data_IF_228316584637
#
_entry.id   IF_228316584637
#
_cell.length_a   1.000
_cell.length_b   1.000
_cell.length_c   1.000
_cell.angle_alpha   90.00
_cell.angle_beta   90.00
_cell.angle_gamma   90.00
#
_symmetry.space_group_name_H-M   'P 1'
#
loop_
_entity.id
_entity.type
_entity.pdbx_description
1 polymer ?
#
# COMPACT_ATOMS: atom_id res chain seq x y z
N UNK A 1 36.09 16.93 -66.29
CA UNK A 1 35.93 15.47 -65.98
C UNK A 1 35.45 15.51 -64.05
N UNK A 2 34.26 15.42 -63.83
CA UNK A 2 33.20 14.85 -62.94
C UNK A 2 33.96 15.56 -61.11
N UNK A 3 32.87 16.42 -60.55
CA UNK A 3 32.63 16.48 -59.23
C UNK A 3 32.98 15.48 -58.72
N UNK A 4 33.29 14.96 -57.48
CA UNK A 4 32.46 13.99 -55.95
C UNK A 4 32.62 15.24 -55.18
N UNK A 5 31.32 15.66 -54.60
CA UNK A 5 30.91 15.94 -53.22
C UNK A 5 30.78 14.66 -52.29
N UNK A 6 31.13 14.36 -51.54
CA UNK A 6 30.90 13.51 -50.32
C UNK A 6 29.37 14.24 -49.57
N UNK A 7 28.56 14.22 -49.42
CA UNK A 7 27.74 14.57 -48.34
C UNK A 7 27.64 13.48 -47.21
N UNK A 8 28.06 14.27 -46.16
CA UNK A 8 27.83 13.35 -44.86
C UNK A 8 26.87 13.61 -44.25
N UNK A 9 25.82 12.63 -43.78
CA UNK A 9 24.65 12.83 -43.68
C UNK A 9 24.86 12.62 -42.09
N UNK A 10 24.67 13.44 -40.91
CA UNK A 10 24.56 13.77 -39.70
C UNK A 10 23.19 13.43 -39.12
N UNK A 11 22.87 11.93 -39.21
CA UNK A 11 21.61 11.38 -38.30
C UNK A 11 21.88 12.19 -36.74
N UNK A 12 20.44 13.16 -36.74
CA UNK A 12 20.57 13.72 -35.49
C UNK A 12 19.52 12.21 -34.59
N UNK A 13 20.08 12.19 -33.53
CA UNK A 13 19.84 11.28 -32.78
C UNK A 13 18.64 12.43 -31.85
N UNK A 14 17.21 12.41 -31.97
CA UNK A 14 16.62 13.13 -31.07
C UNK A 14 16.04 12.29 -29.83
N UNK A 15 16.83 12.09 -28.83
CA UNK A 15 16.70 12.13 -27.30
C UNK A 15 14.88 12.48 -27.22
N UNK A 16 14.05 12.17 -27.33
CA UNK A 16 12.51 12.32 -26.68
C UNK A 16 13.08 12.43 -25.44
N UNK A 17 12.47 13.32 -24.62
CA UNK A 17 12.30 13.70 -23.21
C UNK A 17 11.52 12.38 -22.56
N UNK A 18 11.99 11.61 -22.18
CA UNK A 18 11.09 10.70 -21.51
C UNK A 18 9.56 11.45 -20.77
N UNK A 19 8.16 10.85 -21.29
CA UNK A 19 7.53 11.47 -20.35
C UNK A 19 7.36 11.00 -19.27
N UNK A 20 7.76 12.25 -17.59
CA UNK A 20 7.70 11.33 -15.96
C UNK A 20 6.11 10.96 -16.41
N UNK A 21 5.42 10.39 -16.69
CA UNK A 21 3.91 10.16 -16.35
C UNK A 21 3.95 10.36 -14.69
N UNK A 22 2.89 11.31 -14.43
CA UNK A 22 2.66 11.09 -12.37
C UNK A 22 2.58 9.54 -12.24
N UNK A 23 3.48 9.19 -11.84
CA UNK A 23 2.59 7.68 -10.85
C UNK A 23 1.61 8.23 -9.97
N UNK A 24 0.48 7.59 -10.66
CA UNK A 24 -0.83 7.63 -9.39
C UNK A 24 -0.49 7.53 -8.37
N UNK A 25 -0.93 8.25 -7.23
CA UNK A 25 -0.08 7.65 -6.32
C UNK A 25 -1.67 8.23 -5.14
N UNK A 26 -1.95 7.17 -4.16
CA UNK A 26 -2.44 7.34 -3.05
C UNK A 26 -2.24 7.40 -1.67
N UNK A 27 -1.88 8.62 -0.67
CA UNK A 27 -1.42 8.67 0.19
C UNK A 27 -2.35 8.45 1.32
N UNK A 28 -2.44 7.78 2.56
CA UNK A 28 -2.53 7.79 3.98
C UNK A 28 -1.88 7.86 5.04
N UNK A 29 -2.30 7.75 6.23
CA UNK A 29 -1.61 7.79 7.53
C UNK A 29 -2.52 7.26 8.51
N UNK A 30 -2.11 6.25 9.04
CA UNK A 30 -2.36 5.60 10.66
C UNK A 30 -1.49 5.43 11.79
N UNK A 31 -2.11 4.97 13.01
CA UNK A 31 -1.38 5.32 14.31
C UNK A 31 -0.15 3.91 14.31
N UNK A 32 -1.02 2.89 13.93
CA UNK A 32 -0.35 2.07 13.74
C UNK A 32 -0.61 0.87 12.66
N UNK A 33 0.71 0.17 12.16
CA UNK A 33 0.55 -1.02 11.23
C UNK A 33 1.20 -2.47 11.83
N UNK A 34 0.56 -2.87 11.72
CA UNK A 34 0.84 -4.63 12.62
C UNK A 34 1.47 -5.29 10.96
N UNK A 35 2.11 -5.82 10.95
CA UNK A 35 2.81 -7.19 10.19
C UNK A 35 2.52 -8.62 11.09
N UNK A 36 1.18 -8.94 10.88
CA UNK A 36 0.59 -10.45 11.76
C UNK A 36 0.87 -11.46 10.51
N UNK A 37 1.71 -12.37 11.23
CA UNK A 37 2.40 -13.60 10.61
C UNK A 37 1.36 -14.65 11.56
N UNK A 38 0.22 -14.94 10.51
CA UNK A 38 -1.59 -15.86 11.01
C UNK A 38 -0.16 -17.71 11.12
N UNK A 39 -0.11 -18.26 12.58
CA UNK A 39 0.87 -19.38 12.36
C UNK A 39 -0.89 -20.81 12.80
N UNK A 40 -0.83 -21.75 12.06
CA UNK A 40 -1.31 -22.91 12.53
C UNK A 40 -1.04 -23.75 14.08
N UNK A 41 -2.12 -24.64 14.28
CA UNK A 41 -1.89 -25.29 15.44
C UNK A 41 -0.40 -26.03 15.88
N UNK A 42 0.58 -26.05 14.28
CA UNK A 42 1.53 -27.12 14.59
C UNK A 42 2.81 -25.85 14.46
N UNK A 43 2.36 -24.35 14.56
CA UNK A 43 3.21 -23.01 14.31
C UNK A 43 3.89 -23.02 13.63
N UNK A 44 3.21 -23.38 12.03
CA UNK A 44 3.66 -23.25 10.98
C UNK A 44 3.38 -22.05 9.90
N UNK A 45 3.61 -21.06 9.52
CA UNK A 45 3.00 -20.19 8.84
C UNK A 45 2.35 -19.84 8.22
N UNK A 46 0.63 -19.91 7.56
CA UNK A 46 -0.08 -19.80 6.95
C UNK A 46 -0.08 -18.95 5.69
N UNK A 47 -0.31 -17.56 6.92
CA UNK A 47 -0.11 -16.33 5.51
C UNK A 47 0.20 -15.18 6.53
N UNK A 48 0.77 -14.23 5.95
CA UNK A 48 1.05 -12.87 6.51
C UNK A 48 0.18 -11.96 6.07
N UNK A 49 0.08 -10.69 6.65
CA UNK A 49 -1.28 -9.84 6.57
C UNK A 49 -0.80 -8.70 7.31
N UNK A 50 -0.78 -7.91 6.50
CA UNK A 50 -0.70 -6.22 7.25
C UNK A 50 -2.46 -5.29 7.14
N UNK A 51 -2.01 -4.96 8.57
CA UNK A 51 -3.30 -4.10 9.26
C UNK A 51 -3.06 -2.73 9.72
N UNK A 52 -4.28 -2.13 9.12
CA UNK A 52 -3.82 -0.76 9.50
C UNK A 52 -5.19 -0.03 10.43
N UNK A 53 -3.90 0.05 12.10
CA UNK A 53 -4.89 0.60 12.63
C UNK A 53 -5.20 2.59 13.09
N UNK A 54 -5.94 2.86 13.47
CA UNK A 54 -6.09 4.31 14.44
C UNK A 54 -6.57 4.09 15.60
N UNK A 55 -5.92 4.43 16.52
CA UNK A 55 -6.74 5.10 18.02
C UNK A 55 -8.02 5.67 17.93
N UNK A 56 -8.91 4.78 18.26
CA UNK A 56 -10.39 5.58 18.91
C UNK A 56 -10.29 6.37 20.22
N UNK A 57 -10.55 8.08 20.26
CA UNK A 57 -10.38 8.18 21.12
C UNK A 57 -11.61 8.18 22.54
N UNK A 58 -12.76 7.61 21.26
CA UNK A 58 -14.18 7.63 22.31
C UNK A 58 -13.98 5.78 22.43
N UNK A 59 -14.02 5.07 21.69
CA UNK A 59 -13.60 3.65 22.51
C UNK A 59 -12.47 3.28 22.74
N UNK A 60 -11.67 4.51 23.25
CA UNK A 60 -10.20 3.99 23.98
C UNK A 60 -9.25 2.61 23.66
N UNK A 61 -9.56 2.25 22.30
CA UNK A 61 -8.93 0.89 21.37
C UNK A 61 -8.65 1.70 20.28
N UNK A 62 -7.65 0.61 19.82
CA UNK A 62 -7.22 0.56 17.98
C UNK A 62 -8.47 -0.12 17.06
N UNK A 63 -8.74 0.58 16.05
CA UNK A 63 -9.68 -0.02 15.27
C UNK A 63 -9.46 0.39 14.06
N UNK A 64 -9.55 -1.15 13.44
CA UNK A 64 -8.79 -1.21 12.27
C UNK A 64 -9.40 -0.51 10.71
N UNK A 65 -8.55 -0.21 10.38
CA UNK A 65 -8.73 0.58 9.11
C UNK A 65 -9.13 0.16 7.52
N UNK A 66 -8.19 -0.86 7.72
CA UNK A 66 -8.14 -1.73 6.31
C UNK A 66 -7.30 -2.70 6.74
N UNK A 67 -7.50 -3.84 5.67
CA UNK A 67 -5.94 -4.90 6.00
C UNK A 67 -6.07 -5.68 4.75
N UNK A 68 -4.50 -6.09 4.58
CA UNK A 68 -4.46 -6.64 3.24
C UNK A 68 -3.43 -7.54 3.45
N UNK A 69 -3.57 -8.92 2.40
CA UNK A 69 -2.89 -10.45 2.75
C UNK A 69 -1.32 -9.78 1.94
N UNK A 70 -0.20 -9.87 2.42
CA UNK A 70 1.21 -9.71 1.79
C UNK A 70 1.16 -11.03 0.88
N UNK A 71 1.47 -10.47 -0.42
CA UNK A 71 1.50 -11.44 -1.57
C UNK A 71 3.08 -10.95 -1.99
N UNK A 72 3.77 -9.90 -2.07
CA UNK A 72 4.94 -9.94 -2.23
C UNK A 72 6.01 -9.30 -1.26
N UNK A 73 7.17 -9.24 -0.72
CA UNK A 73 7.56 -8.20 -0.22
C UNK A 73 8.30 -7.12 -0.36
N UNK A 74 7.73 -6.39 -0.92
CA UNK A 74 7.71 -4.87 -1.61
C UNK A 74 6.22 -4.29 -0.57
N UNK A 75 5.44 -4.84 -0.16
CA UNK A 75 4.54 -5.05 0.69
C UNK A 75 4.56 -5.00 1.98
N UNK A 76 5.16 -5.23 2.69
CA UNK A 76 6.11 -5.31 4.04
C UNK A 76 6.17 -3.82 4.45
N UNK A 77 6.14 -3.70 5.90
CA UNK A 77 6.23 -2.50 6.32
C UNK A 77 7.85 -2.19 6.27
N UNK A 78 8.08 -0.99 5.92
CA UNK A 78 9.74 -0.90 5.40
C UNK A 78 10.09 0.46 6.53
N UNK A 79 11.21 0.90 7.15
CA UNK A 79 11.63 1.65 7.99
C UNK A 79 11.81 2.70 7.15
N UNK A 80 10.85 3.95 7.63
CA UNK A 80 11.70 5.29 6.62
C UNK A 80 11.99 6.24 7.74
N UNK A 81 13.10 7.15 7.63
CA UNK A 81 13.86 7.42 8.55
C UNK A 81 13.75 9.23 8.49
N UNK A 82 13.10 9.66 7.21
CA UNK A 82 12.19 10.64 7.38
C UNK A 82 11.36 11.17 6.78
N UNK A 83 10.15 11.34 6.81
CA UNK A 83 9.57 11.43 8.42
C UNK A 83 10.11 9.94 9.09
N UNK A 84 10.58 9.65 10.21
CA UNK A 84 10.73 8.68 10.83
C UNK A 84 9.24 7.48 10.91
N UNK A 85 9.19 6.46 10.66
CA UNK A 85 8.17 5.66 10.53
C UNK A 85 7.95 4.53 9.77
N UNK A 86 6.60 3.68 9.71
CA UNK A 86 7.13 3.17 8.55
C UNK A 86 6.24 2.78 7.45
N UNK A 87 6.57 2.89 6.38
CA UNK A 87 5.84 2.62 4.90
C UNK A 87 5.44 1.62 4.49
N UNK A 88 4.39 1.26 3.88
CA UNK A 88 3.51 0.09 3.25
C UNK A 88 3.26 0.95 2.09
N UNK A 89 3.78 -0.34 1.12
CA UNK A 89 3.61 0.15 -0.24
C UNK A 89 2.93 -0.67 -1.42
N UNK A 90 2.41 -0.54 -1.93
CA UNK A 90 1.71 -1.64 -2.80
C UNK A 90 0.93 -1.01 -4.21
N UNK A 91 0.73 -1.85 -5.27
CA UNK A 91 0.18 -1.73 -6.76
C UNK A 91 -1.06 -2.54 -6.87
N UNK A 92 -2.26 -1.27 -6.92
CA UNK A 92 -3.47 -1.59 -7.24
C UNK A 92 -3.85 -1.13 -9.20
N UNK A 93 -3.19 -1.77 -10.04
CA UNK A 93 -3.11 -1.51 -11.35
C UNK A 93 -2.25 -0.19 -11.47
N UNK A 94 -3.30 0.55 -11.93
CA UNK A 94 -2.06 1.69 -12.70
C UNK A 94 -2.02 2.61 -11.29
N UNK A 95 -2.26 2.58 -10.03
CA UNK A 95 -2.33 3.30 -8.84
C UNK A 95 -1.40 2.80 -7.70
N UNK A 96 -0.54 3.58 -7.41
CA UNK A 96 0.64 3.69 -6.06
C UNK A 96 -0.23 3.74 -4.71
N UNK A 97 -0.46 2.65 -3.98
CA UNK A 97 -0.73 2.95 -2.60
C UNK A 97 0.31 2.77 -1.66
N UNK A 98 0.05 4.10 -0.53
CA UNK A 98 1.18 4.40 0.35
C UNK A 98 0.60 4.46 1.38
N UNK A 99 1.04 3.72 2.62
CA UNK A 99 0.28 3.91 3.98
C UNK A 99 1.42 4.31 4.99
N UNK A 100 1.35 5.43 5.60
CA UNK A 100 2.40 5.91 6.60
C UNK A 100 2.16 5.36 7.90
N UNK A 101 2.53 4.55 8.70
CA UNK A 101 2.79 5.09 10.30
C UNK A 101 3.39 5.10 10.77
N UNK A 102 2.62 5.71 12.48
CA UNK A 102 4.33 6.43 13.11
C UNK A 102 4.79 4.96 14.08
N UNK A 103 4.23 4.15 14.13
CA UNK A 103 4.36 3.18 14.94
C UNK A 103 4.20 1.63 13.87
N UNK A 104 5.15 0.72 14.61
CA UNK A 104 4.71 -0.86 13.90
C UNK A 104 4.90 -1.77 14.81
N UNK A 105 4.32 -3.12 14.83
CA UNK A 105 4.44 -4.14 15.39
C UNK A 105 4.11 -5.21 14.67
N UNK A 106 5.08 -6.50 14.98
CA UNK A 106 5.25 -7.79 14.26
C UNK A 106 4.56 -8.83 15.35
N UNK A 107 3.60 -9.60 15.03
CA UNK A 107 2.85 -10.75 15.66
C UNK A 107 3.08 -12.13 14.94
N UNK A 108 3.05 -13.34 15.99
CA UNK A 108 3.05 -14.20 15.41
C UNK A 108 1.81 -14.75 16.20
N UNK A 109 0.54 -15.02 15.73
CA UNK A 109 -0.57 -15.61 16.13
C UNK A 109 -1.47 -16.18 15.60
N UNK A 110 -2.30 -17.47 16.35
CA UNK A 110 -3.35 -18.35 15.85
C UNK A 110 -4.65 -17.52 15.45
N UNK A 111 -4.83 -16.41 15.98
CA UNK A 111 -6.15 -15.48 15.81
C UNK A 111 -5.56 -14.14 14.76
N UNK A 112 -6.57 -14.42 13.81
CA UNK A 112 -6.62 -13.00 12.87
C UNK A 112 -6.65 -11.43 13.59
N UNK A 113 -5.89 -10.77 13.95
CA UNK A 113 -6.26 -9.78 14.98
C UNK A 113 -7.06 -8.47 13.93
N UNK A 114 -7.65 -8.70 12.58
CA UNK A 114 -8.45 -7.93 11.98
C UNK A 114 -9.24 -8.92 12.39
N UNK A 115 -10.46 -10.07 12.33
CA UNK A 115 -11.30 -11.07 12.71
C UNK A 115 -11.75 -10.42 13.94
N UNK A 116 -10.77 -10.45 14.84
CA UNK A 116 -11.11 -10.28 16.68
C UNK A 116 -11.19 -8.56 16.76
N UNK A 117 -10.66 -7.36 15.94
CA UNK A 117 -10.85 -6.50 15.63
C UNK A 117 -12.67 -6.06 14.78
N UNK A 118 -12.97 -6.77 14.18
CA UNK A 118 -14.41 -6.96 13.37
C UNK A 118 -15.29 -7.66 14.45
N UNK A 119 -15.18 -7.69 15.72
CA UNK A 119 -15.82 -8.18 16.85
C UNK A 119 -16.49 -7.11 17.39
N UNK A 120 -15.43 -6.05 17.43
CA UNK A 120 -15.89 -5.00 17.80
C UNK A 120 -15.97 -3.79 17.63
N UNK A 121 -15.53 -3.50 16.27
CA UNK A 121 -15.60 -2.81 15.05
C UNK A 121 -16.56 -3.30 13.48
N UNK A 122 -18.06 -3.71 13.22
CA UNK A 122 -17.85 -3.89 12.10
C UNK A 122 -17.34 -3.47 11.14
N UNK A 123 -16.80 -3.86 9.71
CA UNK A 123 -16.41 -3.01 8.54
C UNK A 123 -17.09 -1.88 8.33
N UNK A 124 -17.96 -2.24 7.50
CA UNK A 124 -19.68 -0.50 7.66
C UNK A 124 -19.35 0.37 8.75
N UNK A 125 -18.69 0.10 9.87
CA UNK A 125 -18.50 1.62 10.58
C UNK A 125 -17.19 1.74 10.60
N UNK A 126 -16.41 1.03 10.22
CA UNK A 126 -14.64 1.69 9.91
C UNK A 126 -14.68 2.61 9.19
N UNK A 127 -13.71 3.91 9.94
CA UNK A 127 -13.37 4.73 9.30
C UNK A 127 -12.35 4.38 7.51
N UNK A 128 -12.80 4.70 6.99
CA UNK A 128 -12.60 4.01 5.38
C UNK A 128 -11.10 4.57 5.09
N UNK A 129 -10.20 3.78 4.59
CA UNK A 129 -8.53 4.28 4.44
C UNK A 129 -8.43 5.14 3.56
N UNK A 130 -9.00 5.37 2.49
CA UNK A 130 -8.78 6.27 1.92
C UNK A 130 -10.03 7.03 1.58
N UNK A 131 -9.85 8.53 1.43
CA UNK A 131 -10.98 9.78 1.47
C UNK A 131 -11.94 9.52 -0.09
N UNK A 132 -13.24 9.44 0.42
CA UNK A 132 -14.59 9.01 -0.73
C UNK A 132 -15.17 8.11 0.00
N UNK A 133 -16.65 8.51 -0.20
CA UNK A 133 -17.41 7.13 -0.13
C UNK A 133 -17.08 6.28 -1.20
N UNK A 134 -17.29 4.99 -1.04
CA UNK A 134 -17.76 3.64 -2.53
C UNK A 134 -18.05 4.81 -3.45
N UNK A 135 -17.90 5.36 -4.27
CA UNK A 135 -18.56 5.69 -5.96
C UNK A 135 -19.39 3.90 -5.86
N UNK A 136 -20.37 3.75 -5.29
CA UNK A 136 -21.09 2.71 -5.57
C UNK A 136 -21.00 2.94 -7.36
N UNK A 137 -20.35 2.04 -7.94
CA UNK A 137 -20.48 1.18 -9.22
C UNK A 137 -22.10 0.55 -8.87
N UNK A 138 -23.29 1.52 -8.68
CA UNK A 138 -24.49 1.12 -9.40
C UNK A 138 -24.17 0.45 -10.97
N UNK A 139 -23.13 0.11 -11.11
CA UNK A 139 -23.61 -0.50 -12.69
C UNK A 139 -25.16 -1.63 -12.36
N UNK A 140 -26.20 -0.42 -13.02
CA UNK A 140 -27.42 -1.56 -13.52
C UNK A 140 -26.86 -3.15 -14.20
N UNK A 141 -27.24 -4.09 -13.52
CA UNK A 141 -28.05 -5.74 -14.40
C UNK A 141 -28.36 -6.55 -13.67
#
# INVERSE_FOLDING_TARGET
>A
MMMLLQAAALAAVSVLPGTIQPTNTTRATVDLVELNHFIDESGREVFQQVVFFDWSTGNRQFEVRAWRLVKDPSQLPRRSWSPSGYLVTWQDKDLTREVWAKNMRETWSQQDPERVNRELLPESQRRPLWGGKPEFESSDR
#
